data_IF_450627280155
#
_entry.id   IF_450627280155
#
_cell.length_a   1.000
_cell.length_b   1.000
_cell.length_c   1.000
_cell.angle_alpha   90.00
_cell.angle_beta   90.00
_cell.angle_gamma   90.00
#
_symmetry.space_group_name_H-M   'P 1'
#
loop_
_entity.id
_entity.type
_entity.pdbx_description
1 polymer ?
#
# COMPACT_ATOMS: atom_id res chain seq x y z
N UNK A 1 20.01 10.44 -14.85
CA UNK A 1 20.72 11.81 -14.39
C UNK A 1 20.82 12.27 -13.33
N UNK A 2 20.86 11.17 -12.05
CA UNK A 2 22.05 10.81 -10.85
C UNK A 2 23.11 9.95 -11.41
N UNK A 3 23.00 8.59 -12.50
CA UNK A 3 23.41 7.90 -13.09
C UNK A 3 23.88 8.14 -14.49
N UNK A 4 23.51 9.64 -14.75
CA UNK A 4 24.35 10.31 -15.95
C UNK A 4 25.81 11.56 -15.58
N UNK A 5 25.11 11.75 -14.28
CA UNK A 5 26.32 12.73 -13.73
C UNK A 5 27.49 11.56 -13.04
N UNK A 6 26.88 10.57 -13.06
CA UNK A 6 27.80 9.70 -12.47
C UNK A 6 28.95 9.05 -13.58
N UNK A 7 28.36 9.59 -14.94
CA UNK A 7 28.54 8.62 -16.08
C UNK A 7 29.52 9.98 -16.35
N UNK A 8 29.09 11.38 -16.60
CA UNK A 8 29.86 12.49 -17.19
C UNK A 8 31.13 12.62 -16.61
N UNK A 9 30.73 12.33 -14.97
CA UNK A 9 32.08 12.50 -13.97
C UNK A 9 32.71 11.35 -14.38
N UNK A 10 32.43 10.40 -14.55
CA UNK A 10 33.59 9.27 -14.76
C UNK A 10 34.37 9.65 -16.71
N UNK A 11 33.43 9.79 -17.24
CA UNK A 11 34.27 10.31 -18.67
C UNK A 11 35.42 11.69 -18.37
N UNK A 12 34.53 12.25 -17.44
CA UNK A 12 35.37 13.75 -17.90
C UNK A 12 36.84 13.49 -17.09
N UNK A 13 37.23 12.48 -15.95
CA UNK A 13 38.35 11.30 -15.19
C UNK A 13 38.96 10.83 -15.93
N UNK A 14 38.66 9.71 -17.14
CA UNK A 14 38.92 9.10 -17.99
C UNK A 14 39.66 10.04 -18.87
N UNK A 15 38.86 11.27 -19.30
CA UNK A 15 39.42 12.58 -20.52
C UNK A 15 40.75 13.00 -19.70
N UNK A 16 40.57 13.16 -19.21
CA UNK A 16 41.95 13.78 -17.90
C UNK A 16 43.11 13.11 -17.89
N UNK A 17 42.64 12.15 -17.98
CA UNK A 17 43.64 10.48 -17.72
C UNK A 17 44.40 10.86 -18.71
N UNK A 18 43.40 10.31 -19.47
CA UNK A 18 44.20 10.02 -21.03
C UNK A 18 45.27 10.82 -21.92
N UNK A 19 44.72 12.37 -21.86
CA UNK A 19 45.20 13.89 -21.83
C UNK A 19 46.79 13.80 -21.03
N UNK A 20 46.69 13.40 -20.08
CA UNK A 20 47.90 13.00 -19.22
C UNK A 20 48.75 12.27 -19.62
N UNK A 21 47.95 10.74 -19.91
CA UNK A 21 49.35 9.90 -20.39
C UNK A 21 49.76 10.42 -21.58
N UNK A 22 49.27 11.30 -22.25
CA UNK A 22 49.84 11.80 -23.85
C UNK A 22 51.03 12.74 -23.62
N UNK A 23 50.67 13.21 -22.29
CA UNK A 23 51.59 14.24 -21.96
C UNK A 23 52.96 13.54 -21.43
N UNK A 24 53.01 12.46 -21.58
CA UNK A 24 54.04 11.59 -20.97
C UNK A 24 53.69 10.97 -19.47
N UNK A 25 52.99 11.02 -19.14
CA UNK A 25 52.96 10.20 -17.96
C UNK A 25 52.60 8.55 -17.86
N UNK A 26 52.51 8.23 -16.44
CA UNK A 26 52.74 6.47 -16.66
C UNK A 26 51.16 6.88 -16.77
N UNK A 27 50.14 5.56 -16.40
CA UNK A 27 48.86 5.64 -16.59
C UNK A 27 48.43 5.39 -15.34
N UNK A 28 49.20 5.31 -14.12
CA UNK A 28 48.40 4.95 -12.65
C UNK A 28 49.01 6.35 -12.27
N UNK A 29 49.89 7.25 -12.45
CA UNK A 29 50.40 8.62 -11.78
C UNK A 29 49.34 9.74 -13.02
N UNK A 30 49.11 9.32 -13.84
CA UNK A 30 47.80 10.69 -14.82
C UNK A 30 46.26 9.80 -14.33
N UNK A 31 46.33 8.55 -13.86
CA UNK A 31 44.78 8.82 -12.85
C UNK A 31 44.90 9.51 -11.73
N UNK A 32 46.11 9.35 -10.76
CA UNK A 32 46.02 9.38 -9.63
C UNK A 32 45.43 11.35 -9.72
N UNK A 33 46.42 11.76 -10.47
CA UNK A 33 46.60 13.19 -10.94
C UNK A 33 45.43 13.82 -11.50
N UNK A 34 44.53 13.03 -12.49
CA UNK A 34 43.36 13.37 -12.87
C UNK A 34 42.26 13.54 -11.39
N UNK A 35 42.18 12.17 -10.64
CA UNK A 35 41.43 12.55 -9.61
C UNK A 35 41.58 13.33 -8.28
N UNK A 36 43.15 14.03 -8.50
CA UNK A 36 43.31 15.12 -7.38
C UNK A 36 42.59 16.35 -8.13
N UNK A 37 42.85 16.41 -9.21
CA UNK A 37 42.39 17.56 -10.34
C UNK A 37 40.87 17.41 -10.08
N UNK A 38 40.35 16.42 -10.34
CA UNK A 38 38.76 16.42 -9.79
C UNK A 38 38.51 17.05 -8.44
N UNK A 39 39.31 16.52 -7.74
CA UNK A 39 38.30 16.63 -6.39
C UNK A 39 37.33 15.79 -5.54
N UNK A 40 36.84 16.02 -4.44
CA UNK A 40 35.75 15.14 -3.92
C UNK A 40 34.75 15.21 -4.77
N UNK A 41 34.44 14.09 -5.51
CA UNK A 41 33.41 13.28 -6.15
C UNK A 41 31.85 13.61 -5.38
N UNK A 42 32.53 13.11 -3.66
CA UNK A 42 30.67 12.90 -3.19
C UNK A 42 30.74 13.83 -3.30
N UNK A 43 31.34 15.26 -2.66
CA UNK A 43 31.03 16.41 -2.52
C UNK A 43 29.62 17.24 -3.70
N UNK A 44 30.48 16.96 -4.70
CA UNK A 44 29.92 17.61 -6.09
C UNK A 44 28.09 16.86 -6.24
N UNK A 45 28.72 15.16 -5.87
CA UNK A 45 27.03 14.81 -6.06
C UNK A 45 26.42 14.93 -5.03
N UNK A 46 26.63 15.03 -3.91
CA UNK A 46 25.82 15.89 -2.52
C UNK A 46 24.94 17.17 -3.16
N UNK A 47 25.82 18.19 -3.27
CA UNK A 47 25.34 19.54 -3.68
C UNK A 47 24.48 19.82 -4.59
N UNK A 48 24.49 18.32 -5.50
CA UNK A 48 23.53 18.67 -7.09
C UNK A 48 22.24 17.90 -6.52
N UNK A 49 22.30 16.84 -6.31
CA UNK A 49 21.71 16.24 -5.08
C UNK A 49 20.46 17.25 -4.31
N UNK A 50 21.47 18.03 -3.89
CA UNK A 50 20.20 19.16 -2.95
C UNK A 50 20.03 19.82 -3.43
N UNK A 51 20.21 20.72 -4.65
CA UNK A 51 19.48 21.71 -5.25
C UNK A 51 18.57 21.09 -6.03
N UNK A 52 18.44 20.00 -6.87
CA UNK A 52 17.58 19.15 -7.18
C UNK A 52 16.42 19.45 -6.75
N UNK A 53 16.86 18.25 -5.59
CA UNK A 53 15.39 18.07 -4.54
C UNK A 53 14.71 19.21 -4.12
N UNK A 54 14.98 20.63 -3.58
CA UNK A 54 14.75 21.51 -3.75
C UNK A 54 14.12 22.07 -5.14
N UNK A 55 14.52 22.09 -5.88
CA UNK A 55 13.93 22.20 -7.18
C UNK A 55 12.62 21.48 -8.03
N UNK A 56 12.85 20.20 -7.74
CA UNK A 56 11.74 19.34 -7.42
C UNK A 56 10.55 19.64 -6.71
N UNK A 57 10.92 19.83 -5.54
CA UNK A 57 9.96 20.73 -4.56
C UNK A 57 9.40 21.57 -4.96
N UNK A 58 9.89 22.93 -5.42
CA UNK A 58 9.46 24.08 -5.83
C UNK A 58 8.59 23.99 -6.92
N UNK A 59 8.69 22.38 -8.04
CA UNK A 59 7.91 22.31 -9.32
C UNK A 59 6.86 21.72 -8.61
N UNK A 60 6.84 20.64 -7.83
CA UNK A 60 5.72 20.24 -7.70
C UNK A 60 4.66 21.20 -6.92
N UNK A 61 5.46 22.20 -5.97
CA UNK A 61 4.35 23.38 -5.49
C UNK A 61 3.48 23.85 -6.49
N UNK A 62 4.61 24.27 -7.47
CA UNK A 62 4.30 25.02 -8.70
C UNK A 62 2.97 24.49 -9.10
N UNK A 63 3.20 23.22 -9.81
CA UNK A 63 1.94 22.28 -10.42
C UNK A 63 0.74 22.12 -9.39
N UNK A 64 0.93 21.84 -8.36
CA UNK A 64 -0.06 21.70 -7.52
C UNK A 64 -0.92 22.72 -7.59
N UNK A 65 -0.32 23.80 -7.30
CA UNK A 65 -1.08 25.37 -7.12
C UNK A 65 -1.37 25.46 -8.31
N UNK A 66 -0.73 25.42 -9.95
CA UNK A 66 -1.65 25.36 -10.74
C UNK A 66 -2.91 24.81 -10.96
N UNK A 67 -2.48 23.81 -10.69
CA UNK A 67 -3.55 22.37 -10.77
C UNK A 67 -4.80 22.79 -9.67
N UNK A 68 -4.64 23.04 -8.75
CA UNK A 68 -5.67 24.16 -7.74
C UNK A 68 -6.47 25.43 -8.29
N UNK A 69 -5.82 25.90 -9.15
CA UNK A 69 -6.12 27.36 -9.74
C UNK A 69 -7.20 26.89 -11.40
N UNK A 70 -6.73 25.24 -11.50
CA UNK A 70 -7.36 25.09 -12.90
C UNK A 70 -8.74 24.58 -12.05
N UNK A 71 -9.24 23.44 -11.23
CA UNK A 71 -9.84 22.77 -10.90
C UNK A 71 -10.77 24.10 -10.52
N UNK A 72 -10.58 25.51 -9.83
CA UNK A 72 -10.99 26.63 -9.25
C UNK A 72 -11.89 26.86 -10.68
N UNK A 73 -11.43 26.96 -11.70
CA UNK A 73 -11.64 27.95 -12.95
C UNK A 73 -12.79 27.00 -13.78
N UNK A 74 -13.06 25.61 -13.34
CA UNK A 74 -13.92 24.66 -13.86
C UNK A 74 -14.67 23.77 -12.93
N UNK A 75 -15.21 24.59 -11.93
CA UNK A 75 -16.24 24.41 -10.57
C UNK A 75 -16.97 22.65 -10.99
N UNK A 76 -17.73 22.94 -12.22
CA UNK A 76 -19.02 21.65 -12.33
C UNK A 76 -18.01 20.22 -13.00
N UNK A 77 -17.10 20.29 -13.63
CA UNK A 77 -16.25 19.20 -14.14
C UNK A 77 -15.43 19.22 -12.52
N UNK A 78 -14.58 19.67 -12.19
CA UNK A 78 -14.04 19.34 -10.84
C UNK A 78 -15.17 18.65 -10.01
N UNK A 79 -16.45 19.23 -10.13
CA UNK A 79 -17.64 18.50 -8.68
C UNK A 79 -17.87 17.30 -8.87
N UNK A 80 -18.02 16.62 -10.33
CA UNK A 80 -18.45 15.88 -11.05
C UNK A 80 -17.16 14.36 -10.90
N UNK A 81 -16.12 15.03 -11.48
CA UNK A 81 -14.62 14.17 -11.19
C UNK A 81 -14.51 13.98 -9.66
N UNK A 82 -14.28 15.02 -8.55
CA UNK A 82 -14.43 14.31 -6.98
C UNK A 82 -15.39 13.57 -6.45
N UNK A 83 -16.89 13.94 -6.82
CA UNK A 83 -18.20 12.78 -6.44
C UNK A 83 -17.54 11.87 -7.05
N UNK A 84 -16.94 11.44 -8.18
CA UNK A 84 -17.00 10.19 -8.81
C UNK A 84 -16.15 9.34 -8.31
N UNK A 85 -14.76 9.99 -7.88
CA UNK A 85 -13.64 9.50 -7.32
C UNK A 85 -14.20 9.00 -5.43
N UNK A 86 -15.01 9.86 -4.96
CA UNK A 86 -15.64 9.72 -3.18
C UNK A 86 -16.64 8.10 -3.66
N UNK A 87 -16.97 8.59 -4.41
CA UNK A 87 -17.67 7.59 -4.37
C UNK A 87 -17.66 5.91 -5.01
N UNK A 88 -16.23 6.18 -5.97
CA UNK A 88 -15.54 4.82 -5.85
C UNK A 88 -14.89 4.32 -5.44
N UNK A 89 -14.44 5.22 -4.00
CA UNK A 89 -13.38 5.29 -3.12
C UNK A 89 -13.94 4.78 -2.09
N UNK A 90 -15.09 5.34 -1.59
CA UNK A 90 -15.91 5.29 -0.77
C UNK A 90 -17.03 4.31 -0.58
N UNK A 91 -17.68 3.54 -1.60
CA UNK A 91 -18.26 2.31 -2.11
C UNK A 91 -17.07 1.34 -1.48
N UNK A 92 -16.19 1.28 -2.09
CA UNK A 92 -14.93 -0.16 -2.11
C UNK A 92 -15.10 -0.27 -0.57
N UNK A 93 -14.56 1.21 0.42
CA UNK A 93 -14.30 0.88 1.12
C UNK A 93 -15.35 0.62 2.12
N UNK A 94 -16.49 1.14 1.85
CA UNK A 94 -17.44 0.56 2.81
C UNK A 94 -18.05 -0.72 2.42
N UNK A 95 -17.76 -1.82 1.63
CA UNK A 95 -17.82 -3.21 1.32
C UNK A 95 -16.84 -3.97 1.85
N UNK A 96 -15.36 -3.46 2.03
CA UNK A 96 -14.74 -3.98 2.62
C UNK A 96 -14.65 -3.72 4.50
N UNK A 97 -15.63 -2.72 4.31
CA UNK A 97 -15.55 -2.10 6.00
C UNK A 97 -16.51 -3.69 6.99
N UNK A 98 -17.55 -3.62 5.84
CA UNK A 98 -18.70 -4.12 6.03
C UNK A 98 -18.60 -5.47 5.99
N UNK A 99 -17.65 -6.53 5.43
CA UNK A 99 -17.38 -7.67 4.99
C UNK A 99 -16.10 -7.83 6.27
N UNK A 100 -15.37 -6.86 6.42
CA UNK A 100 -14.46 -7.40 7.86
C UNK A 100 -15.12 -7.44 8.89
N UNK A 101 -16.36 -6.17 9.01
CA UNK A 101 -17.05 -6.16 10.88
C UNK A 101 -17.91 -7.32 10.51
N UNK A 102 -18.64 -8.04 9.54
CA UNK A 102 -19.73 -8.87 9.56
C UNK A 102 -18.92 -10.38 9.48
N UNK A 103 -18.22 -10.33 8.21
CA UNK A 103 -17.43 -12.10 8.51
C UNK A 103 -16.49 -12.40 9.04
N UNK A 104 -15.65 -11.37 9.31
CA UNK A 104 -14.09 -11.50 9.89
C UNK A 104 -13.68 -11.20 11.66
N UNK A 105 -15.15 -10.72 11.40
CA UNK A 105 -15.02 -10.66 12.70
C UNK A 105 -15.53 -12.40 13.79
N UNK A 106 -14.29 -12.65 13.84
CA UNK A 106 -14.43 -14.44 14.88
C UNK A 106 -14.99 -14.64 15.61
N UNK A 107 -16.15 -15.18 15.99
CA UNK A 107 -17.24 -15.16 17.43
C UNK A 107 -15.92 -15.79 18.36
N UNK A 108 -15.73 -14.82 19.08
CA UNK A 108 -15.04 -15.36 20.82
C UNK A 108 -15.20 -16.64 20.73
N UNK A 109 -14.89 -17.76 20.04
CA UNK A 109 -14.36 -19.18 20.37
C UNK A 109 -13.17 -19.65 19.88
N UNK A 110 -12.82 -20.16 21.50
CA UNK A 110 -11.40 -20.91 21.57
C UNK A 110 -10.72 -21.35 20.56
N UNK A 111 -11.35 -22.13 19.44
CA UNK A 111 -11.25 -23.28 18.68
C UNK A 111 -12.22 -22.95 17.41
N UNK A 112 -12.14 -21.68 16.48
CA UNK A 112 -12.43 -21.64 15.53
C UNK A 112 -12.95 -23.21 14.36
N UNK A 113 -12.01 -23.77 14.25
CA UNK A 113 -12.33 -25.10 13.59
C UNK A 113 -13.36 -26.14 14.20
N UNK A 114 -13.97 -25.72 15.36
CA UNK A 114 -14.25 -27.35 16.25
C UNK A 114 -16.02 -26.31 16.23
N UNK A 115 -16.12 -25.29 15.43
CA UNK A 115 -17.61 -24.98 15.31
C UNK A 115 -18.70 -25.46 13.96
N UNK A 116 -19.73 -25.91 14.86
CA UNK A 116 -20.88 -26.37 14.61
C UNK A 116 -22.13 -25.69 14.61
N UNK A 117 -22.88 -25.97 13.39
CA UNK A 117 -24.12 -25.19 13.54
C UNK A 117 -24.96 -26.27 13.20
N UNK A 118 -25.92 -26.18 14.59
CA UNK A 118 -26.92 -26.93 15.11
C UNK A 118 -28.28 -26.27 14.81
N UNK A 119 -29.42 -27.24 14.41
CA UNK A 119 -30.52 -26.81 13.69
C UNK A 119 -31.31 -27.56 14.59
N UNK A 120 -32.46 -27.27 14.14
CA UNK A 120 -34.19 -28.05 14.42
C UNK A 120 -34.34 -28.53 13.08
N UNK A 121 -34.72 -29.72 12.58
CA UNK A 121 -35.07 -30.26 11.08
C UNK A 121 -36.77 -30.59 11.91
N UNK A 122 -38.17 -30.29 10.99
CA UNK A 122 -38.93 -30.63 10.26
C UNK A 122 -39.37 -32.27 10.31
N UNK A 123 -39.48 -33.05 11.20
CA UNK A 123 -39.50 -34.51 10.45
C UNK A 123 -40.70 -35.10 9.41
N UNK A 124 -41.28 -34.00 8.90
CA UNK A 124 -42.34 -34.52 7.84
C UNK A 124 -41.43 -34.69 6.35
N UNK A 125 -40.89 -34.11 6.00
CA UNK A 125 -40.11 -33.64 4.47
C UNK A 125 -38.80 -34.25 4.05
N UNK A 126 -37.81 -34.44 5.30
CA UNK A 126 -36.40 -35.01 5.28
C UNK A 126 -35.47 -34.19 4.45
N UNK A 127 -36.07 -33.07 3.84
CA UNK A 127 -35.32 -32.32 2.91
C UNK A 127 -34.10 -31.32 3.35
N UNK A 128 -33.38 -30.80 2.81
CA UNK A 128 -31.94 -29.88 3.11
C UNK A 128 -32.69 -28.70 3.73
N UNK A 129 -34.23 -28.38 3.12
CA UNK A 129 -35.11 -26.76 3.56
C UNK A 129 -35.72 -27.01 4.59
N UNK A 130 -35.67 -28.24 5.61
CA UNK A 130 -36.55 -28.30 6.48
C UNK A 130 -35.76 -27.97 8.18
N UNK A 131 -34.81 -26.74 7.29
CA UNK A 131 -34.16 -26.31 8.80
C UNK A 131 -35.00 -25.43 9.56
N UNK A 132 -35.50 -25.78 10.54
CA UNK A 132 -36.46 -24.95 11.15
C UNK A 132 -35.21 -23.76 12.09
N UNK A 133 -35.90 -22.31 12.23
CA UNK A 133 -35.26 -21.52 13.21
C UNK A 133 -35.25 -22.16 14.59
N UNK A 134 -34.37 -22.25 15.71
CA UNK A 134 -34.11 -22.89 17.06
C UNK A 134 -34.92 -21.47 18.31
N UNK A 135 -36.20 -21.85 18.68
CA UNK A 135 -36.65 -20.43 19.63
C UNK A 135 -36.05 -20.72 20.63
N UNK A 136 -35.35 -19.37 22.08
CA UNK A 136 -34.84 -19.49 22.79
C UNK A 136 -35.20 -20.33 23.51
N UNK A 137 -36.44 -20.58 23.75
CA UNK A 137 -36.37 -21.53 24.98
C UNK A 137 -36.07 -23.29 24.39
N UNK A 138 -36.11 -23.74 23.12
CA UNK A 138 -35.35 -24.90 22.59
C UNK A 138 -33.73 -24.83 23.10
N UNK A 139 -33.52 -23.96 22.24
CA UNK A 139 -31.86 -23.72 22.63
C UNK A 139 -31.93 -23.71 24.23
N UNK A 140 -32.25 -22.67 25.23
CA UNK A 140 -31.72 -23.10 26.54
C UNK A 140 -31.94 -25.05 27.36
N UNK A 141 -32.91 -25.34 26.32
CA UNK A 141 -33.42 -26.99 26.82
C UNK A 141 -31.93 -27.70 26.34
N UNK A 142 -31.66 -27.36 25.43
CA UNK A 142 -30.33 -28.27 24.25
C UNK A 142 -29.22 -27.67 24.93
N UNK A 143 -29.07 -26.56 25.16
CA UNK A 143 -28.02 -26.37 26.15
C UNK A 143 -27.51 -26.75 27.49
N UNK A 144 -28.68 -26.94 28.30
CA UNK A 144 -29.20 -27.60 29.39
C UNK A 144 -29.40 -29.34 29.54
N UNK A 145 -29.08 -29.80 28.14
CA UNK A 145 -28.95 -31.02 28.21
C UNK A 145 -27.82 -31.50 27.43
N UNK A 146 -27.37 -30.39 26.99
CA UNK A 146 -25.77 -30.91 25.85
C UNK A 146 -24.97 -31.18 26.41
N UNK A 147 -24.72 -32.91 26.24
CA UNK A 147 -23.23 -33.38 27.03
C UNK A 147 -21.70 -33.51 25.83
N UNK A 148 -22.39 -33.70 24.77
CA UNK A 148 -21.43 -33.51 23.62
C UNK A 148 -20.97 -32.75 22.92
N UNK A 149 -20.98 -31.02 23.31
CA UNK A 149 -20.19 -30.43 22.92
C UNK A 149 -20.01 -29.30 24.57
N UNK A 150 -18.42 -28.66 24.33
CA UNK A 150 -18.07 -28.05 25.61
C UNK A 150 -18.57 -26.39 25.81
N UNK A 151 -19.46 -26.15 24.73
CA UNK A 151 -20.23 -25.30 25.32
C UNK A 151 -21.04 -24.77 23.85
N UNK A 152 -22.31 -24.05 24.14
CA UNK A 152 -23.29 -23.60 23.08
C UNK A 152 -23.43 -22.25 22.76
N UNK A 153 -23.61 -21.95 21.67
CA UNK A 153 -23.86 -20.04 21.84
C UNK A 153 -24.85 -19.80 20.71
N UNK A 154 -25.71 -18.91 21.28
CA UNK A 154 -26.98 -18.49 19.68
C UNK A 154 -26.65 -17.12 19.56
N UNK A 155 -26.85 -17.02 17.77
CA UNK A 155 -26.46 -15.67 17.38
C UNK A 155 -27.87 -15.60 16.48
N UNK A 156 -28.02 -14.00 16.43
CA UNK A 156 -29.02 -13.66 15.21
C UNK A 156 -28.53 -12.96 14.08
N UNK A 157 -28.40 -13.66 13.16
CA UNK A 157 -28.16 -12.60 11.94
C UNK A 157 -29.32 -12.16 11.15
#
# INVERSE_FOLDING_TARGET
MLEELDADIREHIERETQDNVERGMTPEEARYAAMRKFGNVTLVKEDVREVWSSVWLGQLLQDVRYALRMLRKSPGFSAVAVLTLALGIGANTAIFSLVNGMLLRKPPVRDPNRLMVVSSKWAGNGGEWDRLPVSAPDFLDWRAQATAFNGMVAANF
#
